data_IF_855825954772
#
_entry.id   IF_855825954772
#
_cell.length_a   1.000
_cell.length_b   1.000
_cell.length_c   1.000
_cell.angle_alpha   90.00
_cell.angle_beta   90.00
_cell.angle_gamma   90.00
#
_symmetry.space_group_name_H-M   'P 1'
#
loop_
_entity.id
_entity.type
_entity.pdbx_description
1 polymer ?
#
# COMPACT_ATOMS: atom_id res chain seq x y z
N UNK A 1 -1.75 -2.90 -32.20
CA UNK A 1 -0.84 -2.49 -30.98
C UNK A 1 -0.99 -3.35 -29.84
N UNK A 2 0.66 -3.17 -29.19
CA UNK A 2 0.99 -4.17 -28.98
C UNK A 2 1.02 -4.81 -26.92
N UNK A 3 0.37 -5.87 -27.18
CA UNK A 3 0.20 -6.04 -25.29
C UNK A 3 1.41 -5.82 -24.35
N UNK A 4 2.39 -5.34 -24.91
CA UNK A 4 3.54 -5.03 -23.82
C UNK A 4 3.18 -3.64 -22.76
N UNK A 5 2.24 -2.85 -23.39
CA UNK A 5 2.27 -1.32 -22.81
C UNK A 5 1.35 -0.82 -21.77
N UNK A 6 1.13 -2.18 -21.13
CA UNK A 6 0.10 -1.91 -20.66
C UNK A 6 0.68 -3.14 -19.26
N UNK A 7 1.00 -2.08 -18.02
CA UNK A 7 1.53 -2.40 -16.65
C UNK A 7 1.06 -3.58 -16.26
N UNK A 8 -0.34 -3.89 -16.49
CA UNK A 8 -0.90 -4.95 -16.01
C UNK A 8 -0.91 -6.07 -16.50
N UNK A 9 -0.44 -5.98 -17.62
CA UNK A 9 -0.29 -7.25 -18.58
C UNK A 9 0.75 -8.19 -18.02
N UNK A 10 2.20 -6.88 -18.00
CA UNK A 10 3.34 -7.21 -18.00
C UNK A 10 3.31 -8.13 -16.35
N UNK A 11 2.55 -7.70 -15.62
CA UNK A 11 2.92 -8.52 -14.16
C UNK A 11 1.79 -9.57 -14.29
N UNK A 12 0.93 -10.08 -15.02
CA UNK A 12 -0.13 -11.67 -15.12
C UNK A 12 0.55 -12.31 -15.94
N UNK A 13 1.98 -11.40 -16.77
CA UNK A 13 2.64 -12.56 -17.35
C UNK A 13 3.78 -12.71 -16.67
N UNK A 14 4.56 -12.16 -16.27
CA UNK A 14 5.57 -12.56 -14.73
C UNK A 14 4.79 -13.40 -14.03
N UNK A 15 3.43 -13.26 -13.06
CA UNK A 15 2.94 -14.22 -12.36
C UNK A 15 2.55 -15.80 -13.22
N UNK A 16 2.52 -15.60 -14.00
CA UNK A 16 2.41 -16.92 -15.48
C UNK A 16 3.80 -17.90 -15.33
N UNK A 17 4.65 -17.25 -15.64
CA UNK A 17 6.11 -17.47 -15.72
C UNK A 17 6.26 -18.28 -14.46
N UNK A 18 6.01 -17.09 -13.03
CA UNK A 18 6.61 -17.72 -11.88
C UNK A 18 5.43 -19.23 -11.48
N UNK A 19 4.48 -19.43 -12.18
CA UNK A 19 3.29 -20.46 -11.74
C UNK A 19 4.36 -21.55 -12.41
N UNK A 20 4.74 -21.28 -13.74
CA UNK A 20 5.20 -22.56 -14.36
C UNK A 20 6.98 -23.12 -14.07
N UNK A 21 7.29 -21.95 -13.50
CA UNK A 21 8.85 -21.76 -12.26
C UNK A 21 8.40 -23.20 -11.24
N UNK A 22 7.22 -22.46 -10.77
CA UNK A 22 7.15 -23.72 -9.38
C UNK A 22 6.54 -25.01 -9.95
N UNK A 23 6.03 -25.23 -10.89
CA UNK A 23 5.71 -26.40 -11.23
C UNK A 23 6.57 -27.24 -11.88
N UNK A 24 7.39 -26.51 -13.08
CA UNK A 24 9.13 -27.36 -13.23
C UNK A 24 9.91 -27.61 -12.14
N UNK A 25 9.80 -27.04 -11.21
CA UNK A 25 10.65 -27.59 -9.72
C UNK A 25 9.82 -28.52 -9.44
N UNK A 26 8.86 -28.30 -9.12
CA UNK A 26 8.04 -29.86 -8.76
C UNK A 26 7.77 -31.04 -9.54
N UNK A 27 7.96 -30.95 -10.40
CA UNK A 27 8.51 -32.29 -11.46
C UNK A 27 9.67 -32.57 -10.73
N UNK A 28 11.16 -32.03 -11.10
CA UNK A 28 12.00 -31.72 -10.72
C UNK A 28 12.96 -32.67 -9.62
N UNK A 29 12.10 -32.25 -8.20
CA UNK A 29 12.39 -32.34 -7.45
C UNK A 29 12.24 -33.54 -6.35
N UNK A 30 12.42 -34.47 -7.24
CA UNK A 30 12.41 -36.17 -6.53
C UNK A 30 14.28 -36.16 -6.36
N UNK A 31 15.03 -35.13 -6.16
CA UNK A 31 16.15 -35.13 -4.96
C UNK A 31 16.66 -34.41 -4.56
N UNK A 32 17.28 -34.41 -2.77
CA UNK A 32 17.22 -33.63 -2.22
C UNK A 32 18.17 -32.62 -2.37
N UNK A 33 18.04 -31.12 -2.08
CA UNK A 33 18.86 -30.40 -1.34
C UNK A 33 18.45 -28.84 -0.88
N UNK A 34 18.86 -28.53 0.23
CA UNK A 34 18.50 -27.40 0.88
C UNK A 34 17.53 -26.03 0.05
N UNK A 35 16.92 -26.33 -0.92
CA UNK A 35 16.52 -25.16 -1.47
C UNK A 35 14.99 -25.24 -0.95
N UNK A 36 14.29 -26.23 0.04
CA UNK A 36 12.83 -26.54 0.80
C UNK A 36 12.56 -25.00 0.80
N UNK A 37 13.33 -23.96 1.49
CA UNK A 37 12.98 -22.52 2.09
C UNK A 37 12.19 -21.97 1.32
N UNK A 38 13.35 -21.49 0.33
CA UNK A 38 13.12 -20.17 -0.78
C UNK A 38 11.53 -21.08 -1.72
N UNK A 39 11.57 -22.20 -1.90
CA UNK A 39 10.08 -22.51 -2.76
C UNK A 39 8.74 -21.96 -2.33
N UNK A 40 9.03 -22.69 -0.89
CA UNK A 40 7.97 -22.22 0.18
C UNK A 40 7.57 -20.26 0.10
N UNK A 41 8.39 -19.50 0.20
CA UNK A 41 8.13 -18.22 0.06
C UNK A 41 7.69 -18.14 -1.67
N UNK A 42 8.17 -18.57 -2.83
CA UNK A 42 7.67 -19.10 -3.85
C UNK A 42 6.03 -18.99 -3.95
N UNK A 43 5.87 -20.21 -3.28
CA UNK A 43 4.33 -20.53 -3.19
C UNK A 43 3.57 -19.45 -2.57
N UNK A 44 3.95 -18.54 -1.55
CA UNK A 44 2.99 -17.74 -0.94
C UNK A 44 2.98 -16.17 -1.68
N UNK A 45 3.54 -16.53 -3.08
CA UNK A 45 3.37 -15.39 -4.58
C UNK A 45 1.94 -15.63 -5.25
N UNK A 46 1.50 -16.91 -4.90
CA UNK A 46 0.37 -17.48 -5.54
C UNK A 46 -0.90 -16.71 -4.48
N UNK A 47 -0.59 -15.85 -3.28
CA UNK A 47 -1.64 -15.44 -2.50
C UNK A 47 -1.69 -14.21 -3.15
N UNK A 48 -0.97 -13.82 -4.32
CA UNK A 48 -1.58 -12.44 -4.92
C UNK A 48 -2.51 -12.48 -6.49
N UNK A 49 -2.85 -13.79 -6.25
CA UNK A 49 -3.91 -14.22 -7.58
C UNK A 49 -5.54 -13.23 -7.29
N UNK A 50 -5.83 -12.70 -6.07
CA UNK A 50 -6.94 -12.11 -5.65
C UNK A 50 -6.67 -10.62 -6.59
N UNK A 51 -5.72 -10.42 -6.45
CA UNK A 51 -5.13 -9.01 -7.49
C UNK A 51 -5.76 -8.94 -9.13
N UNK A 52 -6.18 -10.20 -9.47
CA UNK A 52 -7.05 -10.27 -10.54
C UNK A 52 -8.32 -9.86 -10.30
N UNK A 53 -9.00 -10.28 -9.24
CA UNK A 53 -10.33 -9.45 -8.72
C UNK A 53 -9.88 -7.92 -8.61
N UNK A 54 -8.61 -7.41 -8.63
CA UNK A 54 -8.66 -5.92 -9.08
C UNK A 54 -8.64 -5.63 -10.23
N UNK A 55 -8.78 -6.01 -11.39
CA UNK A 55 -9.04 -5.98 -12.72
C UNK A 55 -10.48 -5.74 -12.97
N UNK A 56 -11.38 -6.50 -12.04
CA UNK A 56 -13.01 -6.71 -12.24
C UNK A 56 -13.85 -5.72 -11.13
N UNK A 57 -13.15 -5.10 -10.16
CA UNK A 57 -13.58 -3.59 -10.10
C UNK A 57 -13.10 -2.55 -10.20
N UNK A 58 -13.25 -1.76 -11.54
CA UNK A 58 -12.60 -0.26 -12.00
C UNK A 58 -12.77 0.46 -10.82
N UNK A 59 -14.45 0.32 -10.03
CA UNK A 59 -14.71 1.37 -8.81
C UNK A 59 -14.26 1.50 -7.51
N UNK A 60 -13.43 0.39 -7.32
CA UNK A 60 -12.80 -0.48 -6.19
C UNK A 60 -11.49 0.80 -5.92
N UNK A 61 -10.62 0.76 -6.79
CA UNK A 61 -8.88 0.41 -6.71
C UNK A 61 -8.60 1.69 -6.21
N UNK A 62 -8.95 2.90 -6.63
CA UNK A 62 -8.51 4.62 -6.72
C UNK A 62 -9.52 5.43 -6.98
N UNK A 63 -11.12 5.13 -7.62
CA UNK A 63 -11.76 6.19 -7.66
C UNK A 63 -12.59 6.75 -6.50
N UNK A 64 -12.30 6.65 -5.02
CA UNK A 64 -13.02 7.13 -4.52
C UNK A 64 -12.34 8.82 -3.98
N UNK A 65 -10.91 8.77 -4.20
CA UNK A 65 -10.33 10.11 -4.13
C UNK A 65 -9.62 10.36 -5.25
N UNK A 66 -9.56 9.58 -6.20
CA UNK A 66 -8.79 10.54 -7.95
C UNK A 66 -9.43 11.75 -8.20
N UNK A 67 -8.70 12.44 -8.19
CA UNK A 67 -9.00 14.08 -9.08
C UNK A 67 -9.92 14.99 -8.09
N UNK A 68 -9.98 14.45 -6.56
CA UNK A 68 -10.52 15.21 -5.62
C UNK A 68 -9.48 15.86 -4.87
N UNK A 69 -8.57 15.78 -4.65
CA UNK A 69 -7.27 16.34 -3.96
C UNK A 69 -6.38 17.79 -4.96
N UNK A 70 -7.51 18.64 -4.86
CA UNK A 70 -7.09 19.55 -5.93
C UNK A 70 -8.06 21.01 -5.20
N UNK A 71 -6.92 21.98 -5.43
CA UNK A 71 -7.35 23.30 -4.85
C UNK A 71 -6.90 24.57 -5.62
N UNK A 72 -7.49 25.46 -5.75
CA UNK A 72 -7.20 26.88 -6.31
C UNK A 72 -6.05 27.62 -5.11
N UNK A 73 -5.08 27.97 -5.62
CA UNK A 73 -3.75 28.60 -5.02
C UNK A 73 -4.08 30.26 -5.91
N UNK A 74 -4.69 31.76 -5.03
CA UNK A 74 -4.38 32.56 -5.49
C UNK A 74 -4.58 33.59 -4.15
N UNK A 75 -4.73 35.05 -4.85
CA UNK A 75 -4.64 35.80 -4.05
C UNK A 75 -6.02 35.97 -2.88
N UNK A 76 -7.15 36.13 -3.53
CA UNK A 76 -8.53 35.82 -2.78
C UNK A 76 -9.17 34.79 -3.58
N UNK A 77 -9.82 33.52 -2.67
CA UNK A 77 -9.93 32.34 -2.95
C UNK A 77 -11.38 32.06 -2.62
N UNK A 78 -12.14 33.00 -1.72
CA UNK A 78 -13.44 33.13 -0.85
C UNK A 78 -14.69 32.63 -1.77
N UNK A 79 -14.77 33.86 -2.81
CA UNK A 79 -15.98 33.26 -4.09
C UNK A 79 -15.06 32.11 -4.96
N UNK A 80 -14.34 31.45 -5.00
CA UNK A 80 -14.31 30.29 -6.32
C UNK A 80 -15.04 29.38 -5.59
N UNK A 81 -15.43 28.31 -5.69
CA UNK A 81 -16.03 27.30 -5.85
C UNK A 81 -15.72 26.09 -6.91
N UNK A 82 -15.10 26.48 -8.13
CA UNK A 82 -14.82 25.27 -9.05
C UNK A 82 -13.40 25.40 -9.46
N UNK A 83 -12.85 24.87 -10.42
CA UNK A 83 -11.97 24.88 -11.22
C UNK A 83 -12.15 25.98 -12.35
N UNK A 84 -12.84 25.93 -13.24
CA UNK A 84 -12.92 27.10 -14.55
C UNK A 84 -13.52 28.36 -13.96
N UNK A 85 -13.55 28.79 -12.55
CA UNK A 85 -13.94 29.67 -12.02
C UNK A 85 -12.35 30.27 -11.31
N UNK A 86 -11.68 29.18 -10.61
CA UNK A 86 -10.23 29.52 -11.08
C UNK A 86 -9.28 29.97 -11.49
N UNK A 87 -9.09 29.15 -12.63
CA UNK A 87 -8.57 29.36 -13.85
C UNK A 87 -9.40 30.88 -14.30
N UNK A 88 -10.42 30.97 -14.62
CA UNK A 88 -10.71 32.57 -14.90
C UNK A 88 -10.42 33.67 -14.18
N UNK A 89 -9.96 33.50 -12.87
CA UNK A 89 -9.30 33.91 -12.35
C UNK A 89 -7.76 34.73 -12.02
N UNK A 90 -7.40 33.91 -13.32
CA UNK A 90 -6.14 34.05 -13.47
C UNK A 90 -5.28 33.13 -12.15
N UNK A 91 -5.90 32.13 -11.44
CA UNK A 91 -5.04 31.52 -10.13
C UNK A 91 -4.88 30.31 -10.86
N UNK A 92 -4.24 29.82 -10.16
CA UNK A 92 -3.00 28.62 -10.32
C UNK A 92 -3.97 26.84 -9.99
N UNK A 93 -4.90 26.56 -10.09
CA UNK A 93 -5.55 25.16 -9.92
C UNK A 93 -4.09 23.54 -9.72
N UNK A 94 -4.15 23.51 -8.32
CA UNK A 94 -2.47 22.87 -7.89
C UNK A 94 -3.05 21.64 -7.13
N UNK A 95 -2.57 20.45 -7.27
CA UNK A 95 -2.58 19.58 -6.50
C UNK A 95 -2.13 19.53 -4.98
N UNK A 96 -3.18 18.95 -4.78
CA UNK A 96 -1.87 18.74 -2.86
C UNK A 96 -0.97 17.58 -3.38
N UNK A 97 -0.38 17.50 -2.14
CA UNK A 97 1.21 17.01 -1.99
C UNK A 97 0.99 15.64 -1.60
N UNK A 98 0.12 15.19 -0.91
CA UNK A 98 -0.25 13.80 -0.76
C UNK A 98 -1.62 13.42 -1.77
N UNK A 99 -1.66 12.97 -2.31
CA UNK A 99 -2.98 12.37 -3.14
C UNK A 99 -3.12 11.21 -4.18
N UNK A 100 -4.03 10.44 -4.28
CA UNK A 100 -4.77 9.56 -4.50
C UNK A 100 -4.22 8.97 -6.40
N UNK A 101 -3.97 9.78 -7.08
CA UNK A 101 -4.75 9.70 -8.57
C UNK A 101 -3.30 8.89 -9.26
N UNK A 102 -2.40 8.82 -8.96
CA UNK A 102 -1.32 8.00 -9.06
C UNK A 102 -0.49 6.71 -8.10
N UNK A 103 -1.17 5.60 -8.81
CA UNK A 103 0.11 4.46 -7.80
C UNK A 103 1.64 4.65 -6.99
N UNK A 104 2.37 5.75 -7.33
CA UNK A 104 3.28 5.43 -6.20
C UNK A 104 3.13 7.21 -5.37
N UNK A 105 1.79 8.17 -5.61
CA UNK A 105 1.72 8.72 -5.05
C UNK A 105 0.50 8.53 -3.94
N UNK A 106 0.04 7.40 -4.33
CA UNK A 106 -1.07 6.83 -3.50
C UNK A 106 -0.29 5.51 -2.61
N UNK A 107 0.79 5.23 -3.01
CA UNK A 107 1.70 4.77 -2.17
C UNK A 107 2.52 4.94 -1.33
N UNK A 108 2.91 6.82 -1.55
CA UNK A 108 3.10 7.83 -0.58
C UNK A 108 2.29 8.03 0.04
N UNK A 109 0.98 8.12 0.08
CA UNK A 109 0.25 8.69 1.14
C UNK A 109 -0.05 7.53 2.11
N UNK A 110 -0.18 6.33 1.44
CA UNK A 110 -0.56 5.39 2.49
C UNK A 110 0.44 5.06 3.39
N UNK A 111 1.92 5.18 3.10
CA UNK A 111 2.89 5.25 4.01
C UNK A 111 3.58 5.88 4.99
N UNK A 112 2.44 7.28 4.67
CA UNK A 112 2.12 8.73 5.63
C UNK A 112 1.13 8.43 6.72
N UNK A 113 0.12 8.12 5.83
CA UNK A 113 -1.01 7.52 6.88
C UNK A 113 -0.59 6.23 7.85
N UNK A 114 0.26 5.16 7.37
CA UNK A 114 0.75 4.04 8.47
C UNK A 114 1.95 4.80 9.33
N UNK A 115 2.97 5.37 8.97
CA UNK A 115 3.89 5.45 10.00
C UNK A 115 3.42 6.89 10.93
N UNK A 116 1.92 7.28 10.40
CA UNK A 116 1.51 8.27 11.40
C UNK A 116 2.29 9.80 11.36
N UNK A 117 2.97 10.11 10.68
CA UNK A 117 3.97 11.11 10.17
C UNK A 117 2.98 12.18 9.23
N UNK A 118 2.74 13.25 9.31
CA UNK A 118 1.99 14.26 8.46
C UNK A 118 1.06 13.72 8.25
N UNK A 119 0.06 12.86 8.63
CA UNK A 119 -1.17 11.73 8.38
C UNK A 119 -2.51 13.02 8.54
N UNK A 120 -2.29 13.52 9.52
CA UNK A 120 -3.38 14.41 10.16
C UNK A 120 -3.42 15.54 8.25
N UNK A 121 -2.61 15.87 7.77
CA UNK A 121 -2.96 16.58 6.91
C UNK A 121 -3.87 15.62 5.33
N UNK A 122 -3.80 14.47 5.37
CA UNK A 122 -4.60 13.79 4.65
C UNK A 122 -5.70 13.76 4.77
N UNK A 123 -5.94 13.20 6.35
CA UNK A 123 -7.22 13.39 7.10
C UNK A 123 -8.29 14.75 6.40
N UNK A 124 -7.55 16.04 6.63
CA UNK A 124 -7.98 16.99 6.41
C UNK A 124 -8.52 17.28 5.24
N UNK A 125 -7.33 17.22 4.33
CA UNK A 125 -7.99 16.72 2.87
C UNK A 125 -8.82 16.67 2.36
N UNK A 126 -8.99 15.05 3.09
CA UNK A 126 -10.12 13.79 3.20
C UNK A 126 -11.62 14.36 3.10
N UNK A 127 -11.70 14.96 4.41
CA UNK A 127 -12.72 15.60 4.64
C UNK A 127 -13.15 16.65 4.08
N UNK A 128 -12.59 17.30 3.80
CA UNK A 128 -13.33 18.45 3.17
C UNK A 128 -13.23 18.36 1.38
N UNK A 129 -12.45 16.73 1.04
CA UNK A 129 -13.52 16.90 -0.38
C UNK A 129 -14.89 16.23 -1.27
N UNK A 130 -14.79 17.22 -1.83
CA UNK A 130 -16.33 17.41 -2.25
C UNK A 130 -16.75 16.66 -3.75
N UNK A 131 -15.45 17.21 -4.71
CA UNK A 131 -15.58 16.56 -5.81
C UNK A 131 -14.36 16.52 -6.48
N UNK A 132 -14.88 15.96 -7.65
CA UNK A 132 -13.42 16.46 -9.21
C UNK A 132 -13.81 17.98 -9.72
N UNK A 133 -13.18 18.77 -9.74
CA UNK A 133 -12.93 19.76 -10.18
C UNK A 133 -13.43 21.11 -9.38
N UNK A 134 -14.20 20.46 -8.47
CA UNK A 134 -14.66 21.36 -7.63
C UNK A 134 -13.66 21.69 -6.45
N UNK A 135 -13.99 22.80 -5.49
CA UNK A 135 -13.10 23.52 -4.44
C UNK A 135 -13.21 22.54 -3.29
N UNK A 136 -12.55 22.20 -2.33
CA UNK A 136 -12.52 21.75 -0.91
C UNK A 136 -13.11 22.63 0.14
N UNK A 137 -14.47 21.75 0.46
CA UNK A 137 -15.77 22.97 1.68
C UNK A 137 -14.78 22.02 2.99
N UNK A 138 -14.55 23.07 3.88
CA UNK A 138 -14.61 22.11 5.75
C UNK A 138 -15.68 21.69 5.55
N UNK A 139 -15.50 20.95 6.55
CA UNK A 139 -16.61 19.35 6.83
C UNK A 139 -17.76 18.72 5.82
N UNK A 140 -16.99 18.81 4.85
CA UNK A 140 -18.53 18.46 3.94
C UNK A 140 -18.55 16.89 4.22
N UNK A 141 -17.79 15.99 4.01
CA UNK A 141 -17.83 14.87 4.69
C UNK A 141 -17.42 14.24 5.66
N UNK A 142 -18.49 14.33 6.75
CA UNK A 142 -17.53 13.97 8.34
C UNK A 142 -17.68 13.07 8.44
N UNK A 143 -18.42 12.01 7.91
CA UNK A 143 -18.51 10.59 7.55
C UNK A 143 -16.90 9.84 7.44
N UNK A 144 -16.17 10.57 6.93
CA UNK A 144 -15.17 9.54 6.18
C UNK A 144 -14.35 9.79 7.63
N UNK A 145 -14.15 10.69 8.72
CA UNK A 145 -13.45 10.62 9.10
C UNK A 145 -13.56 9.51 9.74
N UNK A 146 -14.68 8.66 10.17
CA UNK A 146 -14.78 7.43 10.65
C UNK A 146 -14.09 6.55 9.71
N UNK A 147 -14.03 6.35 8.30
CA UNK A 147 -13.22 5.59 7.10
C UNK A 147 -11.63 5.45 7.91
N UNK A 148 -11.25 6.90 8.02
CA UNK A 148 -9.49 7.56 8.28
C UNK A 148 -9.35 6.55 9.55
N UNK A 149 -10.30 6.71 10.59
CA UNK A 149 -9.94 6.00 11.96
C UNK A 149 -9.83 4.63 11.65
N UNK A 150 -11.15 4.02 11.62
CA UNK A 150 -11.14 2.72 11.12
C UNK A 150 -9.38 2.11 10.35
N UNK A 151 -9.29 2.79 9.59
CA UNK A 151 -8.11 2.55 8.82
C UNK A 151 -7.03 2.48 9.47
N UNK A 152 -6.72 3.65 10.38
CA UNK A 152 -5.66 3.86 11.13
C UNK A 152 -5.69 3.08 12.31
N UNK A 153 -6.59 2.28 13.12
CA UNK A 153 -6.92 1.26 13.97
C UNK A 153 -6.04 0.24 12.94
N UNK A 154 -6.78 -0.01 12.44
CA UNK A 154 -6.26 -1.38 11.44
C UNK A 154 -5.07 -1.64 11.17
N UNK A 155 -4.22 -0.06 10.52
CA UNK A 155 -2.67 -0.37 10.61
C UNK A 155 -1.62 -0.46 11.89
N UNK A 156 -1.90 -0.07 13.19
CA UNK A 156 -1.70 -0.09 14.63
C UNK A 156 -1.54 -1.72 14.45
N UNK A 157 -2.82 -2.73 14.49
CA UNK A 157 -3.03 -3.71 14.80
C UNK A 157 -1.99 -4.67 13.74
N UNK A 158 -2.10 -4.22 12.32
CA UNK A 158 -0.95 -4.87 11.87
C UNK A 158 0.24 -4.76 12.46
N UNK A 159 0.68 -3.31 12.82
CA UNK A 159 2.08 -2.77 13.56
C UNK A 159 2.13 -4.42 14.32
N UNK A 160 1.31 -4.08 15.36
CA UNK A 160 1.50 -4.48 16.71
C UNK A 160 1.95 -6.31 16.58
N UNK A 161 1.14 -6.55 15.64
CA UNK A 161 1.37 -8.14 14.92
C UNK A 161 2.22 -8.56 14.51
N UNK A 162 3.30 -7.68 13.57
CA UNK A 162 4.59 -7.50 13.16
C UNK A 162 5.48 -7.59 14.20
N UNK A 163 5.64 -6.54 15.30
CA UNK A 163 5.86 -6.41 16.04
C UNK A 163 6.18 -7.85 16.94
N UNK A 164 5.32 -8.13 16.85
CA UNK A 164 4.82 -9.50 18.17
C UNK A 164 5.53 -10.80 17.20
N UNK A 165 4.96 -10.94 15.76
CA UNK A 165 6.40 -11.98 15.47
C UNK A 165 7.74 -11.99 15.61
N UNK A 166 8.37 -10.13 15.08
CA UNK A 166 9.81 -10.23 15.18
C UNK A 166 10.07 -10.41 16.73
N UNK A 167 9.32 -9.74 17.60
CA UNK A 167 9.77 -10.06 18.62
C UNK A 167 9.94 -11.24 19.21
N UNK A 168 8.96 -12.63 18.78
CA UNK A 168 8.72 -13.80 19.27
C UNK A 168 10.02 -14.69 18.41
N UNK A 169 10.56 -13.90 17.06
CA UNK A 169 11.43 -14.48 16.25
C UNK A 169 12.88 -14.22 17.18
N UNK A 170 12.99 -12.96 17.91
CA UNK A 170 14.25 -12.58 18.29
C UNK A 170 14.44 -13.53 19.65
N UNK A 171 13.22 -13.77 20.21
CA UNK A 171 13.62 -14.64 21.68
C UNK A 171 13.79 -16.11 21.54
N UNK A 172 13.12 -16.60 20.19
CA UNK A 172 13.54 -18.17 19.58
C UNK A 172 14.68 -18.09 19.14
N UNK A 173 15.66 -17.02 18.42
CA UNK A 173 17.38 -16.93 18.26
C UNK A 173 18.09 -16.80 19.69
N UNK A 174 17.73 -16.06 20.82
CA UNK A 174 18.26 -15.79 21.73
C UNK A 174 18.29 -17.38 22.67
N UNK A 175 17.07 -17.82 22.51
CA UNK A 175 17.32 -19.37 22.94
C UNK A 175 18.19 -20.29 22.99
N UNK A 176 17.78 -20.49 20.98
CA UNK A 176 19.07 -21.32 20.78
C UNK A 176 20.20 -20.83 20.69
N UNK A 177 20.58 -19.92 20.54
CA UNK A 177 22.23 -19.35 21.33
C UNK A 177 22.74 -19.80 22.62
N UNK A 178 21.64 -19.49 23.81
CA UNK A 178 21.97 -20.20 24.90
C UNK A 178 22.15 -21.64 25.33
N UNK A 179 21.32 -22.70 24.13
CA UNK A 179 21.38 -23.99 24.33
C UNK A 179 22.70 -24.51 23.37
N UNK A 180 23.11 -23.95 21.91
CA UNK A 180 24.48 -23.79 22.02
C UNK A 180 25.56 -23.54 22.66
N UNK A 181 25.94 -22.80 23.35
CA UNK A 181 26.37 -22.11 23.82
C UNK A 181 26.58 -23.36 25.67
N UNK A 182 25.81 -23.54 25.90
CA UNK A 182 25.45 -24.63 27.12
C UNK A 182 26.14 -26.19 26.66
N UNK A 183 25.51 -26.57 25.05
CA UNK A 183 26.58 -27.83 24.66
C UNK A 183 27.97 -27.51 24.58
N UNK A 184 28.52 -26.25 24.34
CA UNK A 184 30.12 -25.86 23.66
C UNK A 184 30.47 -25.93 25.19
N UNK A 185 29.63 -25.75 26.05
CA UNK A 185 30.43 -25.22 27.48
C UNK A 185 30.39 -26.59 27.90
N UNK A 186 29.42 -27.62 27.81
CA UNK A 186 29.35 -29.28 28.40
C UNK A 186 30.73 -29.97 27.26
N UNK A 187 30.73 -29.93 26.01
CA UNK A 187 31.83 -30.41 25.50
C UNK A 187 33.27 -30.12 25.90
N UNK A 188 33.18 -28.91 26.68
CA UNK A 188 34.65 -27.73 26.92
C UNK A 188 35.40 -28.67 28.53
N UNK A 189 34.41 -29.19 29.22
CA UNK A 189 34.53 -29.92 30.46
C UNK A 189 34.87 -31.52 30.01
#
# INVERSE_FOLDING_TARGET
ESYCRSAWNAVDGFLVLLSLVDISVFLASTTKTNMLGILKVLRMLRAMRPLRVIKRAPKLKLALFKGKFFYCLGQDTINITNKSECLSANYRWVQKVYNFDSLPQALMSLFVMYSKDGWVNIVYDGLDAVGVDQQPITNYNEWMLIFFITFMVMSLFLLDMFIGVMVETFHQCQQNQNKVDEVLTEQAT
#
